data_IF_284799814481
#
_entry.id   IF_284799814481
#
_cell.length_a   1.000
_cell.length_b   1.000
_cell.length_c   1.000
_cell.angle_alpha   90.00
_cell.angle_beta   90.00
_cell.angle_gamma   90.00
#
_symmetry.space_group_name_H-M   'P 1'
#
loop_
_entity.id
_entity.type
_entity.pdbx_description
1 polymer ?
#
# COMPACT_ATOMS: atom_id res chain seq x y z
N UNK A 1 -38.24 15.21 55.64
CA UNK A 1 -38.12 14.86 53.76
C UNK A 1 -37.12 15.45 53.27
N UNK A 2 -35.61 14.81 53.10
CA UNK A 2 -34.84 14.77 52.30
C UNK A 2 -34.63 14.54 51.19
N UNK A 3 -34.93 15.14 49.86
CA UNK A 3 -34.45 14.68 48.88
C UNK A 3 -32.95 14.31 48.53
N UNK A 4 -32.71 13.27 48.39
CA UNK A 4 -31.70 12.32 47.40
C UNK A 4 -31.68 13.01 46.08
N UNK A 5 -30.12 13.58 45.22
CA UNK A 5 -30.33 13.67 43.98
C UNK A 5 -29.97 12.22 43.41
N UNK A 6 -30.39 12.07 42.63
CA UNK A 6 -30.37 10.85 41.61
C UNK A 6 -28.92 11.51 40.65
N UNK A 7 -27.61 10.79 41.26
CA UNK A 7 -26.43 11.41 40.63
C UNK A 7 -26.61 9.98 38.83
N UNK A 8 -27.21 10.61 38.02
CA UNK A 8 -27.20 9.76 36.90
C UNK A 8 -25.83 9.86 36.47
N UNK A 9 -25.16 8.40 36.70
CA UNK A 9 -23.70 8.35 36.06
C UNK A 9 -23.91 8.01 34.37
N UNK A 10 -23.93 8.63 33.41
CA UNK A 10 -24.12 8.58 32.31
C UNK A 10 -22.37 7.98 31.75
N UNK A 11 -22.13 6.73 32.20
CA UNK A 11 -21.17 6.10 31.27
C UNK A 11 -21.60 6.24 29.86
N UNK A 12 -21.16 7.01 29.49
CA UNK A 12 -20.43 6.87 27.90
C UNK A 12 -19.56 5.29 27.94
N UNK A 13 -20.79 4.54 26.84
CA UNK A 13 -20.17 3.23 26.28
C UNK A 13 -19.32 3.87 25.42
N UNK A 14 -17.76 4.11 25.36
CA UNK A 14 -16.74 4.43 24.28
C UNK A 14 -16.87 3.34 23.23
N UNK A 15 -18.02 3.29 22.21
CA UNK A 15 -18.31 2.24 21.24
C UNK A 15 -16.53 1.89 20.93
N UNK A 16 -16.42 0.24 21.18
CA UNK A 16 -15.60 -0.16 20.59
C UNK A 16 -15.19 0.04 18.88
N UNK A 17 -14.55 0.93 18.40
CA UNK A 17 -14.33 1.19 16.66
C UNK A 17 -13.23 -0.04 16.41
N UNK A 18 -13.44 -0.75 15.54
CA UNK A 18 -12.15 -1.44 15.04
C UNK A 18 -12.19 -0.54 13.67
N UNK A 19 -10.99 -0.52 13.14
CA UNK A 19 -11.09 -0.13 11.50
C UNK A 19 -9.70 -1.66 10.69
N UNK A 20 -10.72 -1.85 9.98
CA UNK A 20 -9.91 -3.01 8.30
C UNK A 20 -9.34 -2.22 7.56
N UNK A 21 -7.98 -2.55 7.65
CA UNK A 21 -7.16 -2.06 6.40
C UNK A 21 -6.80 -2.59 5.53
N UNK A 22 -6.64 -2.43 4.43
CA UNK A 22 -6.11 -3.57 3.20
C UNK A 22 -4.99 -2.61 2.48
N UNK A 23 -4.02 -3.78 2.48
CA UNK A 23 -3.02 -3.53 1.44
C UNK A 23 -2.48 -4.19 0.64
N UNK A 24 -2.54 -3.30 -1.04
CA UNK A 24 -1.77 -3.90 -1.99
C UNK A 24 -0.79 -3.66 -2.57
N UNK A 25 0.79 -4.31 -3.09
CA UNK A 25 1.72 -3.89 -3.74
C UNK A 25 1.49 -3.44 -4.26
N UNK A 26 2.63 -3.34 -6.11
CA UNK A 26 2.58 -3.06 -6.57
C UNK A 26 2.14 -2.62 -7.84
N UNK A 27 1.38 -1.63 -7.93
CA UNK A 27 0.37 -1.06 -9.29
C UNK A 27 1.47 -1.11 -10.41
N UNK A 28 1.76 -1.47 -11.34
CA UNK A 28 2.41 -1.11 -12.69
C UNK A 28 1.72 -1.14 -14.15
N UNK A 29 2.56 -0.31 -14.84
CA UNK A 29 2.07 -0.80 -16.16
C UNK A 29 2.90 -0.85 -17.32
N UNK A 30 3.24 -1.93 -17.48
CA UNK A 30 3.98 -2.55 -18.58
C UNK A 30 3.54 -2.54 -19.93
N UNK A 31 4.77 -2.20 -20.91
CA UNK A 31 3.73 -2.28 -22.35
C UNK A 31 2.99 -3.18 -23.10
N UNK A 32 2.77 -4.09 -22.44
CA UNK A 32 1.69 -5.60 -22.65
C UNK A 32 0.46 -5.28 -22.21
N UNK A 33 0.52 -4.44 -20.98
CA UNK A 33 -0.47 -4.22 -20.43
C UNK A 33 -1.30 -2.79 -20.97
N UNK A 34 -0.48 -1.71 -21.07
CA UNK A 34 -1.27 -1.13 -22.38
C UNK A 34 -1.70 -1.65 -23.82
N UNK A 35 -0.92 -2.49 -24.20
CA UNK A 35 -1.19 -2.44 -25.23
C UNK A 35 -2.89 -3.42 -25.29
N UNK A 36 -2.65 -4.08 -24.36
CA UNK A 36 -4.43 -4.92 -24.51
C UNK A 36 -5.50 -4.13 -23.71
N UNK A 37 -4.75 -2.99 -22.92
CA UNK A 37 -6.16 -1.97 -22.48
C UNK A 37 -6.42 -1.14 -23.32
N UNK A 38 -5.68 -0.87 -24.23
CA UNK A 38 -6.23 0.35 -25.25
C UNK A 38 -7.10 -0.09 -26.54
N UNK A 39 -8.12 0.49 -26.73
CA UNK A 39 -9.38 0.28 -27.48
C UNK A 39 -9.57 1.22 -28.60
N UNK A 40 -8.53 1.91 -29.09
CA UNK A 40 -8.41 2.85 -30.25
C UNK A 40 -8.47 4.16 -29.75
N UNK A 41 -7.81 5.15 -30.54
CA UNK A 41 -7.88 6.67 -30.00
C UNK A 41 -7.73 6.94 -28.82
N UNK A 42 -7.83 7.80 -27.72
CA UNK A 42 -7.20 7.71 -26.36
C UNK A 42 -7.87 7.29 -25.29
N UNK A 43 -9.00 5.74 -25.79
CA UNK A 43 -9.53 4.90 -25.23
C UNK A 43 -8.54 3.62 -24.85
N UNK A 44 -9.20 3.67 -23.03
CA UNK A 44 -8.39 2.49 -22.65
C UNK A 44 -9.65 1.99 -21.94
N UNK A 45 -9.18 0.52 -21.79
CA UNK A 45 -10.02 -0.48 -20.75
C UNK A 45 -9.35 -1.39 -20.01
N UNK A 46 -9.69 -1.05 -18.59
CA UNK A 46 -9.06 -1.86 -17.62
C UNK A 46 -10.48 -2.48 -16.45
N UNK A 47 -11.67 -2.35 -16.89
CA UNK A 47 -12.50 -2.84 -16.17
C UNK A 47 -12.64 -4.24 -15.80
N UNK A 48 -12.07 -5.27 -16.73
CA UNK A 48 -11.91 -7.17 -16.28
C UNK A 48 -10.70 -6.76 -15.17
N UNK A 49 -9.63 -5.84 -14.80
CA UNK A 49 -8.34 -6.15 -14.14
C UNK A 49 -8.90 -6.80 -12.87
N UNK A 50 -9.37 -5.99 -12.16
CA UNK A 50 -9.50 -6.25 -11.10
C UNK A 50 -11.09 -6.63 -10.27
N UNK A 51 -12.02 -7.13 -11.43
CA UNK A 51 -13.17 -7.02 -10.84
C UNK A 51 -13.24 -7.94 -10.09
N UNK A 52 -12.59 -9.14 -9.86
CA UNK A 52 -13.40 -10.60 -9.38
C UNK A 52 -12.15 -9.87 -7.89
N UNK A 53 -11.09 -9.12 -7.31
CA UNK A 53 -10.74 -9.07 -6.13
C UNK A 53 -11.36 -7.47 -5.79
N UNK A 54 -11.80 -7.01 -6.00
CA UNK A 54 -12.29 -5.83 -6.14
C UNK A 54 -13.06 -5.55 -4.67
N UNK A 55 -14.09 -7.38 -4.43
CA UNK A 55 -14.80 -6.96 -3.20
C UNK A 55 -13.61 -7.16 -1.84
N UNK A 56 -12.52 -7.65 -1.91
CA UNK A 56 -11.62 -7.60 -0.56
C UNK A 56 -11.11 -6.19 -0.48
N UNK A 57 -11.36 -5.27 -1.38
CA UNK A 57 -10.66 -4.03 -0.83
C UNK A 57 -12.49 -3.31 -0.98
N UNK A 58 -13.24 -3.16 -1.23
CA UNK A 58 -14.50 -2.29 -0.96
C UNK A 58 -15.31 -3.05 0.21
N UNK A 59 -14.75 -4.06 1.24
CA UNK A 59 -14.95 -4.55 2.03
C UNK A 59 -14.25 -3.78 3.65
N UNK A 60 -13.42 -3.43 3.05
CA UNK A 60 -11.98 -2.80 3.96
C UNK A 60 -12.88 -1.07 4.21
N UNK A 61 -12.35 -0.39 5.58
CA UNK A 61 -12.56 0.76 5.98
C UNK A 61 -11.57 2.12 4.79
N UNK A 62 -10.82 1.28 4.42
CA UNK A 62 -9.75 1.98 3.43
C UNK A 62 -9.08 0.84 3.07
N UNK A 63 -8.75 0.75 1.99
CA UNK A 63 -7.63 0.04 0.77
C UNK A 63 -6.63 0.96 0.32
N UNK A 64 -5.08 0.07 0.27
CA UNK A 64 -4.05 1.24 0.26
C UNK A 64 -3.36 0.33 -1.20
N UNK A 65 -2.87 1.33 -1.84
CA UNK A 65 -2.12 0.47 -2.95
C UNK A 65 -0.83 1.18 -3.27
N UNK A 66 0.60 1.14 -3.92
CA UNK A 66 1.53 1.39 -4.43
C UNK A 66 1.55 1.98 -5.93
N UNK A 67 1.24 2.97 -6.30
CA UNK A 67 1.39 3.23 -7.60
C UNK A 67 2.45 3.59 -7.93
N UNK A 68 3.16 2.47 -8.92
CA UNK A 68 4.60 2.16 -9.07
C UNK A 68 4.99 2.72 -10.92
N UNK A 69 4.11 3.59 -11.20
CA UNK A 69 3.87 4.43 -12.77
C UNK A 69 3.92 5.86 -12.50
N UNK A 70 3.95 6.26 -13.10
CA UNK A 70 3.50 7.98 -13.42
C UNK A 70 2.81 7.75 -14.49
N UNK A 71 1.40 8.96 -14.20
CA UNK A 71 0.46 8.93 -14.69
C UNK A 71 0.46 10.23 -15.33
N UNK A 72 -0.20 10.42 -16.85
CA UNK A 72 0.27 11.50 -17.57
C UNK A 72 -0.27 11.38 -18.89
N UNK A 73 -0.19 12.29 -19.86
CA UNK A 73 -0.77 12.73 -21.21
C UNK A 73 0.32 11.93 -21.95
N UNK A 74 0.30 11.17 -23.29
CA UNK A 74 0.23 10.56 -24.43
C UNK A 74 1.52 10.98 -24.93
N UNK A 75 2.63 10.48 -25.19
CA UNK A 75 2.57 9.10 -25.09
C UNK A 75 2.68 8.19 -23.96
N UNK A 76 1.62 7.28 -23.69
CA UNK A 76 1.97 6.41 -22.68
C UNK A 76 2.67 4.90 -22.80
N UNK A 77 3.82 5.00 -21.80
CA UNK A 77 5.25 4.05 -22.28
C UNK A 77 4.94 2.86 -20.88
N UNK A 78 5.88 1.54 -21.36
CA UNK A 78 6.14 0.82 -20.18
C UNK A 78 7.64 1.30 -19.81
N UNK A 79 8.11 0.16 -19.11
CA UNK A 79 9.25 -0.60 -18.92
C UNK A 79 10.43 0.37 -20.04
N UNK A 80 11.09 1.12 -19.93
CA UNK A 80 11.82 1.86 -18.22
C UNK A 80 11.16 2.41 -17.77
N UNK A 81 10.33 3.37 -18.85
CA UNK A 81 10.35 4.42 -18.55
C UNK A 81 8.73 4.96 -18.13
N UNK A 82 7.75 4.75 -17.51
CA UNK A 82 6.55 4.47 -17.52
C UNK A 82 5.77 5.46 -17.32
N UNK A 83 4.59 5.98 -18.26
CA UNK A 83 3.79 6.78 -18.14
C UNK A 83 2.18 6.06 -18.55
N UNK A 84 1.89 5.76 -17.77
CA UNK A 84 0.08 5.02 -17.51
C UNK A 84 -1.21 6.37 -17.75
N UNK A 85 -1.62 5.98 -18.79
CA UNK A 85 -3.22 6.63 -18.82
C UNK A 85 -3.93 6.60 -17.84
N UNK A 86 -4.72 8.02 -17.25
CA UNK A 86 -5.44 8.30 -16.08
C UNK A 86 -6.63 7.16 -16.04
N UNK A 87 -7.14 6.50 -16.71
CA UNK A 87 -8.06 5.41 -16.91
C UNK A 87 -7.43 4.33 -15.89
N UNK A 88 -6.34 3.77 -15.62
CA UNK A 88 -5.59 3.13 -14.57
C UNK A 88 -5.69 3.57 -13.52
N UNK A 89 -5.52 4.83 -13.38
CA UNK A 89 -6.17 5.17 -11.85
C UNK A 89 -7.27 4.94 -11.39
N UNK A 90 -8.41 5.30 -12.52
CA UNK A 90 -9.90 5.43 -12.42
C UNK A 90 -10.19 4.23 -11.98
N UNK A 91 -9.45 3.18 -12.88
CA UNK A 91 -10.13 2.25 -12.44
C UNK A 91 -8.95 0.75 -10.91
N UNK A 92 -8.36 1.48 -10.97
CA UNK A 92 -8.34 1.21 -9.29
C UNK A 92 -8.57 1.86 -8.44
N UNK A 93 -8.79 3.16 -8.61
CA UNK A 93 -10.11 3.49 -7.58
C UNK A 93 -11.35 3.45 -7.57
N UNK A 94 -12.07 2.61 -8.96
CA UNK A 94 -12.97 1.89 -8.71
C UNK A 94 -13.08 0.68 -8.41
N UNK A 95 -12.17 -0.33 -8.12
CA UNK A 95 -11.41 -1.19 -7.52
C UNK A 95 -11.52 -1.07 -5.65
N UNK A 96 -11.60 0.09 -5.43
CA UNK A 96 -11.97 -0.09 -3.73
C UNK A 96 -11.02 1.01 -3.17
N UNK A 97 -9.64 1.04 -3.76
CA UNK A 97 -8.76 1.89 -3.31
C UNK A 97 -8.65 2.91 -3.25
N UNK A 98 -8.28 4.21 -1.70
CA UNK A 98 -8.79 4.96 -1.12
C UNK A 98 -7.50 5.78 -0.64
N UNK A 99 -6.06 4.96 -1.10
CA UNK A 99 -5.03 5.90 -0.58
C UNK A 99 -3.86 5.21 -1.69
N UNK A 100 -3.46 6.39 -2.22
CA UNK A 100 -2.32 5.95 -3.04
C UNK A 100 -0.96 6.25 -2.89
N UNK A 101 -0.38 5.25 -2.84
CA UNK A 101 1.45 5.61 -2.54
C UNK A 101 2.03 6.08 -3.67
N UNK A 102 2.98 7.07 -3.77
CA UNK A 102 3.67 7.73 -4.72
C UNK A 102 4.75 7.58 -4.86
N UNK A 103 5.98 7.23 -3.52
CA UNK A 103 7.33 7.31 -3.56
C UNK A 103 7.19 6.23 -3.78
N UNK A 104 8.48 5.72 -4.93
CA UNK A 104 9.11 4.28 -5.55
C UNK A 104 9.98 5.34 -6.88
N UNK A 105 10.72 4.17 -6.97
CA UNK A 105 12.02 4.34 -7.85
C UNK A 105 11.31 4.43 -9.34
N UNK A 106 10.09 4.82 -9.65
CA UNK A 106 9.63 5.33 -10.45
C UNK A 106 8.99 6.31 -10.67
N UNK A 107 8.90 6.74 -9.44
CA UNK A 107 7.91 8.06 -9.31
C UNK A 107 8.49 9.15 -9.78
N UNK A 108 9.97 9.49 -11.01
CA UNK A 108 10.18 10.61 -11.52
C UNK A 108 10.60 9.84 -13.24
N UNK A 109 10.42 8.97 -13.51
CA UNK A 109 10.45 8.39 -15.02
C UNK A 109 9.83 9.28 -15.77
N UNK A 110 9.06 10.57 -15.77
CA UNK A 110 8.75 11.19 -16.29
C UNK A 110 9.13 12.76 -15.90
N UNK A 111 10.29 12.60 -14.82
CA UNK A 111 10.43 14.02 -14.20
C UNK A 111 9.41 14.65 -13.19
N UNK A 112 10.08 15.91 -12.95
CA UNK A 112 9.21 16.74 -12.52
C UNK A 112 7.71 16.62 -12.94
N UNK A 113 7.70 16.71 -14.03
CA UNK A 113 6.40 17.10 -14.95
C UNK A 113 5.65 15.57 -14.82
N UNK A 114 6.16 14.20 -14.96
CA UNK A 114 5.33 13.22 -14.21
C UNK A 114 4.94 13.37 -13.03
N UNK A 115 5.36 13.24 -12.00
CA UNK A 115 4.90 13.79 -11.18
C UNK A 115 3.65 14.89 -10.50
N UNK A 116 3.60 16.01 -10.92
CA UNK A 116 2.77 17.21 -11.39
C UNK A 116 1.41 16.40 -11.60
N UNK A 117 1.56 15.64 -12.83
CA UNK A 117 0.62 15.20 -14.01
C UNK A 117 -0.18 14.26 -12.72
N UNK A 118 0.62 12.86 -12.49
CA UNK A 118 0.43 11.99 -11.48
C UNK A 118 -0.91 12.63 -10.48
N UNK A 119 -0.42 13.63 -9.65
CA UNK A 119 -1.04 14.00 -8.60
C UNK A 119 -1.98 14.80 -8.79
N UNK A 120 -1.98 15.91 -10.09
CA UNK A 120 -3.44 16.43 -10.86
C UNK A 120 -4.44 15.23 -11.08
N UNK A 121 -3.67 14.30 -11.27
CA UNK A 121 -5.04 13.22 -11.71
C UNK A 121 -5.17 12.52 -10.44
N UNK A 122 -4.53 12.69 -9.26
CA UNK A 122 -5.18 12.09 -8.05
C UNK A 122 -6.32 13.29 -7.27
N UNK A 123 -6.01 14.20 -7.55
CA UNK A 123 -6.60 15.56 -7.18
C UNK A 123 -7.85 15.92 -7.48
N UNK A 124 -7.87 15.34 -8.95
CA UNK A 124 -8.70 15.97 -9.70
C UNK A 124 -10.06 15.07 -9.38
N UNK A 125 -9.48 13.33 -8.99
CA UNK A 125 -10.32 12.20 -8.30
C UNK A 125 -10.45 12.41 -6.79
N UNK A 126 -10.34 13.50 -6.05
CA UNK A 126 -9.92 13.57 -4.53
C UNK A 126 -9.93 12.56 -3.71
N UNK A 127 -8.80 11.50 -4.70
CA UNK A 127 -8.01 10.75 -3.99
C UNK A 127 -6.59 10.98 -2.92
N UNK A 128 -6.55 10.58 -1.97
CA UNK A 128 -5.87 10.85 -1.22
C UNK A 128 -4.47 10.22 -1.62
N UNK A 129 -3.09 10.77 -1.13
CA UNK A 129 -2.27 10.15 -2.06
C UNK A 129 -0.94 11.02 -0.75
N UNK A 130 0.26 10.13 -0.95
CA UNK A 130 1.05 10.74 -0.05
C UNK A 130 2.74 10.25 -0.75
N UNK A 131 3.72 10.73 -0.33
CA UNK A 131 4.83 10.05 -1.03
C UNK A 131 5.98 11.31 -1.52
N UNK A 132 5.12 11.85 -2.92
CA UNK A 132 5.53 12.94 -4.06
C UNK A 132 4.92 14.02 -4.00
N UNK A 133 5.74 14.91 -4.26
CA UNK A 133 4.48 16.45 -4.12
C UNK A 133 5.04 17.53 -5.05
N UNK A 134 4.83 18.25 -5.39
CA UNK A 134 5.01 19.30 -6.71
C UNK A 134 6.06 20.19 -6.13
N UNK A 135 6.17 20.55 -5.35
CA UNK A 135 7.54 21.41 -4.45
C UNK A 135 7.93 20.72 -2.78
N UNK A 136 8.82 21.15 -2.42
CA UNK A 136 9.76 20.82 -0.70
C UNK A 136 7.65 21.65 0.04
N UNK A 137 7.38 22.67 -0.37
CA UNK A 137 6.81 23.68 0.87
C UNK A 137 5.05 23.16 0.48
N UNK A 138 5.41 22.34 -0.28
CA UNK A 138 3.57 21.06 -0.26
C UNK A 138 3.84 19.88 0.12
N UNK A 139 4.66 19.15 0.16
CA UNK A 139 5.83 18.56 1.16
C UNK A 139 5.55 18.92 2.41
N UNK A 140 6.05 19.94 2.90
CA UNK A 140 5.78 20.25 4.30
C UNK A 140 4.69 20.82 4.93
N UNK A 141 3.74 21.07 3.92
CA UNK A 141 2.40 20.95 4.49
C UNK A 141 1.31 19.85 4.79
N UNK A 142 1.99 19.10 3.64
CA UNK A 142 0.93 17.38 3.38
C UNK A 142 1.36 16.21 3.94
N UNK A 143 2.99 16.49 4.97
CA UNK A 143 3.38 15.39 5.12
C UNK A 143 3.49 15.33 6.98
N UNK A 144 3.31 14.93 7.82
CA UNK A 144 2.35 13.29 7.67
C UNK A 144 0.82 13.52 7.04
N UNK A 145 0.37 12.77 6.14
CA UNK A 145 -0.82 12.28 5.53
C UNK A 145 -1.42 12.19 7.12
N UNK A 146 -2.42 12.37 7.57
CA UNK A 146 -3.48 12.12 8.70
C UNK A 146 -4.90 11.60 8.52
N UNK A 147 -5.85 10.70 8.76
CA UNK A 147 -6.31 10.29 8.46
C UNK A 147 -7.39 9.81 9.70
N UNK A 148 -8.56 10.05 9.58
CA UNK A 148 -9.70 9.61 10.25
C UNK A 148 -10.49 8.32 9.84
N UNK A 149 -10.19 6.59 10.10
CA UNK A 149 -10.64 5.69 9.33
C UNK A 149 -11.47 5.11 10.75
N UNK A 150 -12.68 4.96 10.48
CA UNK A 150 -13.79 4.37 11.52
C UNK A 150 -13.27 5.17 12.91
N UNK A 151 -13.04 6.21 13.29
CA UNK A 151 -12.79 6.69 14.53
C UNK A 151 -11.97 6.49 14.86
N UNK A 152 -10.60 5.94 14.20
CA UNK A 152 -9.28 5.73 14.51
C UNK A 152 -8.59 7.00 13.70
N UNK A 153 -7.11 7.82 14.35
CA UNK A 153 -6.61 8.55 13.53
C UNK A 153 -5.47 7.77 12.97
N UNK A 154 -5.34 8.03 11.89
CA UNK A 154 -4.03 7.01 11.20
C UNK A 154 -2.56 8.06 10.52
N UNK A 155 -1.86 8.20 10.83
CA UNK A 155 -0.82 9.09 9.94
C UNK A 155 0.14 8.04 9.08
N UNK A 156 -0.31 8.21 7.82
CA UNK A 156 0.77 8.05 6.98
C UNK A 156 1.88 8.72 5.88
N UNK A 157 3.09 8.08 6.21
CA UNK A 157 3.83 8.76 5.72
C UNK A 157 4.93 7.32 5.06
N UNK A 158 5.10 7.99 3.61
CA UNK A 158 5.97 6.62 2.49
C UNK A 158 6.94 7.67 2.20
N UNK A 159 8.08 6.03 1.22
CA UNK A 159 9.11 7.02 1.57
C UNK A 159 9.94 5.95 0.71
N UNK A 160 10.30 6.17 -0.79
CA UNK A 160 11.73 5.20 -1.28
C UNK A 160 13.48 5.77 -1.18
N UNK A 161 13.89 4.43 -1.50
CA UNK A 161 15.37 4.41 -1.38
C UNK A 161 15.72 5.16 -2.54
N UNK A 162 15.16 5.43 -4.04
CA UNK A 162 15.82 6.13 -4.77
C UNK A 162 14.54 6.44 -5.98
N UNK A 163 15.26 7.02 -6.99
CA UNK A 163 14.61 7.10 -8.46
C UNK A 163 14.99 7.04 -9.54
N UNK A 164 15.83 5.79 -9.74
CA UNK A 164 16.34 5.10 -10.89
C UNK A 164 17.68 6.21 -11.49
N UNK A 165 18.25 6.73 -9.93
CA UNK A 165 19.31 8.06 -10.58
C UNK A 165 18.80 9.33 -11.12
N UNK A 166 17.66 9.41 -11.41
CA UNK A 166 16.66 10.67 -11.93
C UNK A 166 16.31 11.38 -10.37
N UNK A 167 17.52 13.06 -10.67
CA UNK A 167 16.78 13.34 -9.59
C UNK A 167 15.92 14.63 -9.95
N UNK A 168 15.09 14.56 -8.39
CA UNK A 168 14.26 16.05 -8.99
C UNK A 168 14.60 17.18 -9.02
N UNK A 169 14.17 17.70 -9.80
CA UNK A 169 14.72 19.30 -10.00
C UNK A 169 13.46 20.48 -9.20
N UNK A 170 12.52 20.27 -8.70
CA UNK A 170 11.22 20.96 -7.77
C UNK A 170 10.32 20.27 -7.53
N UNK A 171 10.03 19.12 -7.85
CA UNK A 171 9.36 18.31 -7.21
C UNK A 171 10.15 17.83 -5.51
N UNK A 172 9.07 16.94 -4.82
CA UNK A 172 9.76 16.82 -3.66
C UNK A 172 9.03 15.18 -3.84
N UNK A 173 10.82 14.39 -3.09
CA UNK A 173 10.21 13.01 -3.30
C UNK A 173 10.76 12.77 -1.49
N UNK A 174 9.92 11.62 -1.19
CA UNK A 174 10.37 11.61 0.40
C UNK A 174 11.32 9.97 0.15
N UNK A 175 12.57 10.60 0.14
CA UNK A 175 13.60 9.35 0.25
C UNK A 175 13.96 8.84 1.60
N UNK A 176 14.56 7.96 1.57
CA UNK A 176 14.27 7.39 3.21
C UNK A 176 15.82 7.68 3.93
N UNK A 177 15.24 8.60 4.65
CA UNK A 177 16.36 9.49 5.66
C UNK A 177 15.76 9.09 6.98
N UNK A 178 16.52 8.28 7.90
CA UNK A 178 16.32 8.35 9.27
C UNK A 178 15.69 9.43 9.80
N UNK A 179 16.32 10.67 10.20
CA UNK A 179 16.19 11.94 10.24
C UNK A 179 14.65 12.76 10.14
N UNK A 180 14.30 12.21 8.90
CA UNK A 180 13.33 13.39 8.43
C UNK A 180 12.42 12.12 8.95
N UNK A 181 12.14 10.97 8.73
CA UNK A 181 11.28 9.47 9.14
C UNK A 181 10.70 10.23 10.48
N UNK A 182 12.00 10.69 11.16
CA UNK A 182 11.28 10.61 12.85
C UNK A 182 11.32 12.04 13.24
N UNK A 183 11.04 13.04 12.18
CA UNK A 183 10.25 14.22 12.18
C UNK A 183 9.22 13.79 11.92
N UNK A 184 8.54 13.52 10.57
CA UNK A 184 7.39 12.96 10.53
C UNK A 184 6.88 12.25 11.57
N UNK A 185 7.11 10.72 11.78
CA UNK A 185 6.85 10.29 13.12
C UNK A 185 6.26 11.32 13.97
N UNK A 186 7.05 12.35 14.45
CA UNK A 186 6.71 13.13 15.47
C UNK A 186 5.37 14.18 15.08
N UNK A 187 5.76 14.31 13.86
CA UNK A 187 4.61 15.37 13.34
C UNK A 187 3.25 14.68 13.44
N UNK A 188 3.18 13.31 12.89
CA UNK A 188 2.40 12.83 12.81
C UNK A 188 1.32 12.27 14.43
N UNK A 189 1.89 12.30 15.33
CA UNK A 189 1.67 12.32 16.61
C UNK A 189 1.06 13.72 17.47
N UNK A 190 2.11 14.44 16.97
CA UNK A 190 1.26 15.93 16.94
C UNK A 190 0.33 16.07 16.63
N UNK A 191 -0.09 15.99 15.37
CA UNK A 191 -1.78 16.05 14.31
C UNK A 191 -2.32 15.09 14.54
N UNK A 192 -1.94 14.09 16.10
CA UNK A 192 -2.68 13.45 17.06
C UNK A 192 -2.93 11.65 16.47
N UNK A 193 -2.59 11.26 15.41
CA UNK A 193 -2.36 10.35 14.94
C UNK A 193 -2.09 9.17 15.87
N UNK A 194 -2.94 8.55 16.75
CA UNK A 194 -3.19 7.37 17.50
C UNK A 194 -2.29 5.99 16.72
N UNK A 195 -1.97 5.75 15.21
CA UNK A 195 -1.38 4.73 14.91
C UNK A 195 -0.22 5.63 13.62
N UNK A 196 0.71 5.18 13.17
CA UNK A 196 1.61 5.44 12.42
C UNK A 196 1.75 4.12 11.27
N UNK A 197 1.46 4.63 10.06
CA UNK A 197 1.69 3.37 9.24
C UNK A 197 2.88 4.43 8.30
N UNK A 198 4.02 3.23 7.79
CA UNK A 198 4.96 3.81 7.23
C UNK A 198 5.05 2.80 6.25
N UNK A 199 5.09 3.38 5.24
CA UNK A 199 4.35 2.55 3.74
C UNK A 199 6.34 2.99 2.90
N UNK A 200 7.28 1.54 3.18
CA UNK A 200 8.63 1.74 2.26
C UNK A 200 9.31 1.31 1.38
N UNK A 201 8.92 1.28 -0.09
CA UNK A 201 9.83 1.06 -0.95
C UNK A 201 11.23 0.70 -1.17
N UNK A 202 11.58 -0.44 -0.89
CA UNK A 202 13.05 -0.71 -0.34
C UNK A 202 13.48 -2.32 -0.75
N UNK A 203 14.75 -2.87 -0.06
CA UNK A 203 15.20 -3.73 -0.85
C UNK A 203 15.97 -3.95 -1.79
N UNK A 204 16.23 -5.38 -2.13
CA UNK A 204 16.53 -5.74 -3.81
C UNK A 204 15.49 -6.24 -4.16
N UNK A 205 15.49 -6.08 -5.52
CA UNK A 205 14.44 -6.68 -6.73
C UNK A 205 14.52 -8.65 -6.71
N UNK A 206 13.71 -9.20 -6.60
CA UNK A 206 13.66 -10.31 -6.74
C UNK A 206 14.76 -11.68 -5.76
N UNK A 207 14.49 -10.94 -4.72
CA UNK A 207 15.01 -11.43 -3.41
C UNK A 207 13.62 -12.16 -2.78
N UNK A 208 13.62 -13.05 -2.44
CA UNK A 208 12.01 -13.75 -1.45
C UNK A 208 12.52 -13.59 -0.13
N UNK A 209 13.65 -13.20 0.12
CA UNK A 209 13.72 -13.02 1.64
C UNK A 209 14.78 -11.69 1.81
N UNK A 210 13.94 -10.52 2.89
CA UNK A 210 14.53 -9.30 3.35
C UNK A 210 16.12 -8.99 3.35
N UNK A 211 16.99 -8.28 3.02
CA UNK A 211 17.99 -8.08 3.08
C UNK A 211 18.35 -7.02 4.26
N UNK A 212 19.46 -7.33 5.04
CA UNK A 212 20.29 -6.79 5.84
C UNK A 212 19.54 -5.12 6.18
N UNK A 213 19.44 -4.28 5.51
CA UNK A 213 18.94 -3.22 5.40
C UNK A 213 17.60 -2.91 5.63
N UNK A 214 16.67 -3.81 4.85
CA UNK A 214 15.06 -3.68 5.65
C UNK A 214 14.98 -3.84 6.88
N UNK A 215 15.48 -4.89 7.37
CA UNK A 215 15.55 -5.55 8.78
C UNK A 215 15.70 -4.32 9.47
N UNK A 216 17.42 -4.26 9.53
CA UNK A 216 17.98 -2.59 10.65
C UNK A 216 16.49 -1.55 10.18
N UNK A 217 16.37 -1.29 9.28
CA UNK A 217 15.01 0.21 9.02
C UNK A 217 13.73 -0.43 9.91
N UNK A 218 13.30 -1.75 9.34
CA UNK A 218 11.66 -1.72 10.23
C UNK A 218 12.39 -1.82 11.54
N UNK A 219 13.59 -2.78 12.32
CA UNK A 219 13.65 -2.14 13.63
C UNK A 219 13.84 -0.85 14.20
N UNK A 220 14.41 -0.35 13.85
CA UNK A 220 14.07 1.48 13.68
C UNK A 220 12.97 1.97 13.71
N UNK A 221 12.13 1.42 12.77
CA UNK A 221 10.77 2.19 12.71
C UNK A 221 10.00 1.62 13.47
N UNK A 222 10.30 0.56 13.99
CA UNK A 222 9.29 0.23 15.57
C UNK A 222 10.09 0.29 16.45
N UNK A 223 10.86 0.96 17.13
CA UNK A 223 11.61 1.35 18.47
C UNK A 223 11.05 2.81 17.92
N UNK A 224 10.72 3.20 17.03
CA UNK A 224 10.52 4.78 17.12
C UNK A 224 8.63 4.75 16.83
N UNK A 225 8.09 3.90 17.31
CA UNK A 225 6.57 4.03 17.61
C UNK A 225 5.92 3.57 16.53
N UNK A 226 6.27 2.96 15.31
CA UNK A 226 5.49 2.67 13.91
C UNK A 226 5.07 1.54 14.47
N UNK A 227 3.33 1.59 13.87
CA UNK A 227 2.78 -0.06 14.21
C UNK A 227 2.62 -0.69 13.04
N UNK A 228 2.46 0.06 12.02
CA UNK A 228 2.34 -0.71 10.74
C UNK A 228 3.63 -0.42 9.36
N UNK A 229 4.06 -1.04 8.96
CA UNK A 229 5.58 -0.93 8.29
C UNK A 229 5.17 -1.75 6.76
N UNK A 230 4.56 -1.30 5.98
CA UNK A 230 4.00 -1.91 4.79
C UNK A 230 5.17 -1.92 3.42
N UNK A 231 6.21 -2.80 3.31
CA UNK A 231 7.22 -2.73 2.14
C UNK A 231 6.41 -3.44 0.80
N UNK A 232 7.22 -2.32 -0.36
CA UNK A 232 7.39 -2.68 -1.58
C UNK A 232 8.64 -2.41 -2.59
N UNK A 233 8.76 -2.80 -3.39
CA UNK A 233 9.71 -2.61 -4.23
C UNK A 233 10.23 -4.05 -5.11
N UNK A 234 10.68 -5.55 -4.04
CA UNK A 234 11.20 -6.72 -4.46
C UNK A 234 10.33 -7.15 -5.78
N UNK A 235 9.01 -6.57 -5.69
CA UNK A 235 8.56 -6.94 -7.63
C UNK A 235 7.88 -8.83 -6.62
N UNK A 236 8.42 -9.38 -5.27
CA UNK A 236 8.13 -11.06 -5.11
C UNK A 236 7.44 -10.84 -3.71
N UNK A 237 7.12 -11.87 -3.41
CA UNK A 237 6.45 -11.41 -1.40
C UNK A 237 7.90 -11.66 -0.98
N UNK A 238 7.54 -10.97 0.27
CA UNK A 238 8.49 -11.33 1.10
C UNK A 238 7.93 -11.75 2.54
N UNK A 239 8.66 -12.06 3.31
CA UNK A 239 7.73 -12.39 4.98
C UNK A 239 7.18 -11.48 5.41
N UNK A 240 6.13 -11.65 6.86
CA UNK A 240 5.23 -10.62 7.36
C UNK A 240 5.46 -11.41 8.49
N UNK A 241 5.92 -10.04 9.54
CA UNK A 241 6.16 -10.61 10.93
C UNK A 241 4.94 -9.37 11.70
N UNK A 242 3.98 -9.99 12.65
CA UNK A 242 3.11 -9.64 13.69
C UNK A 242 3.93 -9.36 15.27
N UNK A 243 4.49 -8.62 15.37
CA UNK A 243 5.91 -8.56 16.67
C UNK A 243 5.12 -7.84 17.92
N UNK A 244 5.15 -8.28 18.95
CA UNK A 244 4.69 -8.09 20.16
C UNK A 244 6.30 -6.90 20.91
N UNK A 245 5.19 -5.54 21.26
CA UNK A 245 6.30 -4.25 21.70
C UNK A 245 6.30 -4.64 23.27
N UNK A 246 7.51 -4.39 24.02
CA UNK A 246 7.48 -4.48 25.58
C UNK A 246 6.30 -4.08 26.62
N UNK A 247 5.64 -2.86 25.71
CA UNK A 247 4.77 -1.82 26.35
C UNK A 247 3.34 -3.07 26.20
N UNK A 248 3.45 -4.32 25.44
CA UNK A 248 1.89 -5.09 25.22
C UNK A 248 1.49 -4.30 23.53
N UNK A 249 1.79 -3.77 23.46
CA UNK A 249 1.43 -3.44 21.50
C UNK A 249 2.24 -3.99 20.67
N UNK A 250 1.55 -4.17 19.63
CA UNK A 250 2.28 -4.67 18.53
C UNK A 250 2.32 -3.91 17.33
N UNK A 251 3.33 -4.43 16.35
CA UNK A 251 3.99 -3.40 15.38
C UNK A 251 3.59 -4.63 14.02
N UNK A 252 3.11 -4.61 12.76
CA UNK A 252 3.40 -5.66 11.79
C UNK A 252 3.49 -4.90 11.00
N UNK A 253 5.29 -5.95 10.57
CA UNK A 253 6.27 -5.45 9.69
C UNK A 253 5.78 -6.91 8.46
N UNK A 254 5.36 -6.26 7.34
CA UNK A 254 5.28 -6.62 5.83
C UNK A 254 7.00 -6.32 4.66
N UNK A 255 7.25 -6.82 4.28
CA UNK A 255 8.62 -6.99 3.71
C UNK A 255 8.43 -6.63 2.37
N UNK A 256 7.67 -7.12 1.87
CA UNK A 256 7.05 -7.19 0.76
C UNK A 256 6.02 -7.42 0.10
N UNK A 257 4.96 -6.87 -0.10
CA UNK A 257 3.37 -7.29 -1.28
C UNK A 257 3.71 -8.30 -2.48
N UNK A 258 4.91 -7.76 -2.99
CA UNK A 258 4.91 -8.03 -4.42
C UNK A 258 4.41 -7.08 -5.10
N UNK A 259 4.32 -8.01 -6.48
CA UNK A 259 3.18 -6.94 -7.38
C UNK A 259 1.80 -7.43 -7.67
N UNK A 260 1.03 -6.33 -7.17
CA UNK A 260 -0.07 -6.31 -7.48
C UNK A 260 -0.95 -6.70 -8.92
N UNK A 261 -0.50 -5.71 -9.34
CA UNK A 261 -0.69 -5.86 -11.03
C UNK A 261 0.76 -5.10 -12.11
N UNK A 262 1.16 -6.09 -12.63
CA UNK A 262 2.15 -6.03 -13.53
C UNK A 262 2.41 -6.82 -15.05
N UNK A 263 3.16 -6.54 -16.29
CA UNK A 263 3.21 -7.50 -16.87
C UNK A 263 4.65 -8.27 -17.26
N UNK A 264 5.27 -8.60 -15.44
CA UNK A 264 5.99 -9.22 -15.27
C UNK A 264 6.02 -10.65 -15.61
N UNK A 265 6.83 -11.97 -15.94
CA UNK A 265 6.55 -12.80 -16.55
C UNK A 265 7.16 -14.44 -15.67
N UNK A 266 8.34 -13.74 -15.04
CA UNK A 266 8.67 -14.77 -13.78
C UNK A 266 8.00 -15.01 -13.12
N UNK A 267 8.26 -16.36 -12.51
CA UNK A 267 7.10 -16.98 -11.41
C UNK A 267 6.63 -16.40 -10.47
N UNK A 268 7.46 -15.90 -9.74
CA UNK A 268 7.46 -15.40 -8.45
C UNK A 268 7.27 -13.40 -8.49
N UNK A 269 7.01 -12.94 -9.43
CA UNK A 269 6.70 -11.82 -10.04
C UNK A 269 5.11 -11.74 -10.41
N UNK A 270 5.02 -12.64 -10.94
CA UNK A 270 3.06 -12.81 -11.57
C UNK A 270 2.02 -12.70 -10.59
N UNK A 271 1.95 -12.64 -9.09
CA UNK A 271 0.93 -12.39 -8.43
C UNK A 271 1.86 -11.43 -6.75
N UNK A 272 1.14 -11.10 -6.36
CA UNK A 272 1.25 -11.05 -4.77
C UNK A 272 0.68 -11.46 -3.53
N UNK A 273 0.77 -10.84 -2.30
CA UNK A 273 0.14 -10.76 -1.51
C UNK A 273 -0.73 -9.15 -1.03
N UNK A 274 -2.14 -9.49 -0.96
CA UNK A 274 -3.21 -8.45 -0.29
C UNK A 274 -2.76 -8.73 1.27
N UNK A 275 -2.43 -7.89 2.24
CA UNK A 275 -2.82 -7.83 3.82
C UNK A 275 -4.07 -7.15 4.36
N UNK A 276 -4.81 -7.60 4.99
CA UNK A 276 -5.69 -7.35 5.86
C UNK A 276 -5.06 -7.15 7.32
N UNK A 277 -5.39 -5.85 7.62
CA UNK A 277 -5.17 -5.55 8.76
C UNK A 277 -6.52 -5.17 10.02
N UNK A 278 -6.77 -5.30 11.18
CA UNK A 278 -7.51 -4.72 12.11
C UNK A 278 -6.96 -4.35 13.21
N UNK A 279 -7.12 -2.94 13.63
CA UNK A 279 -7.11 -2.00 14.38
C UNK A 279 -8.41 -2.12 15.47
N UNK A 280 -7.65 -2.25 17.00
CA UNK A 280 -8.55 -2.20 17.64
C UNK A 280 -8.56 -0.71 18.83
N UNK A 281 -10.16 -0.47 18.93
CA UNK A 281 -9.94 0.31 20.25
C UNK A 281 -10.03 -0.25 21.50
N UNK A 282 -9.23 0.36 22.49
CA UNK A 282 -9.27 -0.55 24.03
C UNK A 282 -10.38 -0.18 24.68
N UNK A 283 -10.44 -0.62 25.74
CA UNK A 283 -11.62 -0.02 26.69
C UNK A 283 -11.00 1.49 27.23
N UNK A 284 -9.51 1.55 27.48
CA UNK A 284 -8.96 2.70 27.86
C UNK A 284 -8.59 3.40 26.87
N UNK A 285 -9.53 3.42 25.74
CA UNK A 285 -9.15 4.56 24.45
C UNK A 285 -7.93 4.08 23.69
N UNK A 286 -6.74 3.61 24.14
CA UNK A 286 -5.59 2.99 22.66
C UNK A 286 -6.00 2.21 22.06
N UNK A 287 -5.32 2.45 20.93
CA UNK A 287 -5.35 1.74 19.68
C UNK A 287 -4.19 0.57 19.66
N UNK A 288 -4.61 -0.17 18.84
CA UNK A 288 -3.26 -1.19 18.88
C UNK A 288 -3.95 -2.24 17.42
N UNK A 289 -2.96 -3.12 16.72
CA UNK A 289 -2.81 -3.87 15.79
C UNK A 289 -3.68 -5.09 16.62
N UNK A 290 -5.07 -5.79 16.33
CA UNK A 290 -5.43 -6.12 16.97
C UNK A 290 -5.49 -7.92 16.02
N UNK A 291 -5.34 -7.46 14.69
CA UNK A 291 -5.07 -8.87 13.98
C UNK A 291 -4.42 -8.81 12.79
N UNK A 292 -3.47 -9.17 12.10
CA UNK A 292 -2.96 -9.09 10.57
C UNK A 292 -3.23 -10.73 9.74
N UNK A 293 -3.84 -11.16 8.59
CA UNK A 293 -3.65 -11.69 7.54
C UNK A 293 -3.29 -11.47 6.80
N UNK A 294 -2.90 -12.36 5.94
CA UNK A 294 -3.02 -12.12 3.79
C UNK A 294 -3.58 -13.00 3.16
N UNK A 295 -4.12 -12.65 2.04
CA UNK A 295 -4.83 -12.81 0.93
C UNK A 295 -3.59 -13.08 -0.24
N UNK A 296 -3.61 -14.12 -0.87
CA UNK A 296 -2.63 -14.76 -2.40
C UNK A 296 -3.33 -14.42 -3.32
N UNK A 297 -3.57 -13.40 -4.31
CA UNK A 297 -3.48 -13.60 -5.77
C UNK A 297 -2.40 -13.69 -6.67
N UNK A 298 -3.16 -13.65 -8.05
CA UNK A 298 -2.01 -14.39 -9.26
C UNK A 298 -2.62 -13.02 -10.20
N UNK A 299 -1.35 -12.61 -11.12
CA UNK A 299 -2.09 -11.72 -12.17
C UNK A 299 -2.00 -13.02 -13.56
N UNK A 300 -3.66 -12.98 -13.98
CA UNK A 300 -3.58 -13.76 -15.28
C UNK A 300 -3.20 -12.61 -16.51
N UNK A 301 -2.33 -13.15 -17.44
CA UNK A 301 -1.83 -12.09 -18.42
C UNK A 301 -2.78 -12.12 -19.64
N UNK A 302 -3.16 -11.27 -20.17
CA UNK A 302 -4.20 -11.31 -21.83
C UNK A 302 -4.15 -12.41 -22.17
N UNK A 303 -5.19 -13.07 -22.66
CA UNK A 303 -5.07 -14.17 -23.74
C UNK A 303 -6.00 -13.93 -24.98
N UNK A 304 -5.95 -12.76 -25.53
CA UNK A 304 -6.80 -12.01 -26.97
C UNK A 304 -8.33 -12.21 -26.71
N UNK A 305 -8.57 -13.01 -25.57
CA UNK A 305 -10.37 -12.42 -25.05
C UNK A 305 -10.27 -11.33 -23.93
N UNK A 306 -9.48 -11.52 -23.20
CA UNK A 306 -9.32 -10.97 -21.85
C UNK A 306 -8.24 -10.08 -21.76
N UNK A 307 -8.30 -9.04 -20.85
CA UNK A 307 -7.00 -7.86 -20.40
C UNK A 307 -6.20 -8.44 -19.20
N UNK A 308 -5.18 -8.22 -18.81
CA UNK A 308 -4.80 -8.66 -17.59
C UNK A 308 -5.65 -8.75 -16.64
N UNK A 309 -5.91 -10.04 -15.58
CA UNK A 309 -6.91 -10.11 -14.54
C UNK A 309 -6.06 -10.17 -13.57
N UNK A 310 -6.13 -9.38 -11.98
CA UNK A 310 -6.21 -9.74 -10.73
C UNK A 310 -7.05 -10.78 -10.37
N UNK A 311 -6.48 -12.00 -9.78
CA UNK A 311 -7.48 -13.20 -9.15
C UNK A 311 -7.18 -13.20 -7.94
N UNK A 312 -8.02 -14.34 -7.12
CA UNK A 312 -7.54 -15.26 -6.23
C UNK A 312 -6.80 -16.35 -6.59
N UNK A 313 -5.40 -16.32 -6.08
CA UNK A 313 -4.55 -17.34 -6.32
C UNK A 313 -4.74 -18.86 -6.28
N UNK A 314 -5.68 -18.94 -5.19
CA UNK A 314 -6.50 -20.12 -5.16
C UNK A 314 -7.93 -20.50 -5.71
N UNK A 315 -8.10 -19.22 -6.63
CA UNK A 315 -9.55 -19.81 -7.77
C UNK A 315 -9.18 -19.90 -8.98
N UNK A 316 -7.79 -19.34 -9.43
CA UNK A 316 -7.27 -19.74 -10.84
C UNK A 316 -6.90 -20.93 -11.07
N UNK A 317 -7.28 -21.29 -12.52
CA UNK A 317 -7.04 -22.40 -13.40
C UNK A 317 -5.79 -22.52 -13.70
N UNK A 318 -5.13 -20.96 -13.59
CA UNK A 318 -3.76 -21.22 -14.54
C UNK A 318 -2.88 -22.44 -13.56
N UNK A 319 -2.12 -22.99 -15.03
CA UNK A 319 -1.22 -23.99 -13.86
C UNK A 319 -0.15 -22.98 -13.43
N UNK A 320 0.33 -21.74 -13.55
CA UNK A 320 1.48 -20.69 -13.52
C UNK A 320 1.20 -20.22 -11.67
N UNK A 321 -0.43 -19.78 -11.80
CA UNK A 321 -1.21 -19.61 -10.37
C UNK A 321 -0.56 -20.57 -8.96
N UNK A 322 -0.90 -21.91 -9.43
CA UNK A 322 -0.52 -22.93 -8.51
C UNK A 322 0.92 -23.36 -8.31
N UNK A 323 1.83 -22.88 -9.18
CA UNK A 323 3.21 -22.84 -9.39
C UNK A 323 3.83 -21.60 -8.54
N UNK A 324 2.88 -20.41 -8.72
CA UNK A 324 3.56 -18.94 -7.77
C UNK A 324 2.87 -19.60 -6.47
N UNK A 325 1.88 -19.92 -6.25
CA UNK A 325 1.11 -20.14 -4.64
C UNK A 325 2.12 -21.06 -4.22
N UNK A 326 2.16 -22.34 -4.69
CA UNK A 326 2.91 -23.40 -4.20
C UNK A 326 4.72 -22.42 -3.40
N UNK A 327 5.18 -21.50 -4.28
CA UNK A 327 6.34 -20.90 -3.76
C UNK A 327 6.43 -19.42 -2.70
N UNK A 328 4.80 -19.03 -2.44
CA UNK A 328 4.51 -18.21 -1.50
C UNK A 328 4.01 -18.44 -0.58
N UNK A 329 3.35 -19.86 -0.16
CA UNK A 329 3.32 -20.49 0.79
C UNK A 329 4.39 -21.29 1.69
N UNK A 330 5.49 -21.74 0.67
CA UNK A 330 6.72 -22.35 1.24
C UNK A 330 7.40 -20.84 2.29
N UNK A 331 7.35 -19.82 1.84
CA UNK A 331 8.41 -18.50 1.62
C UNK A 331 7.38 -18.05 3.37
N UNK A 332 6.03 -18.28 3.30
CA UNK A 332 5.63 -17.23 3.91
C UNK A 332 5.21 -18.13 5.45
N UNK A 333 4.74 -20.01 4.98
CA UNK A 333 4.79 -20.78 6.05
C UNK A 333 5.84 -20.93 6.84
N UNK A 334 7.52 -20.70 6.67
CA UNK A 334 8.85 -20.87 6.79
C UNK A 334 9.06 -19.52 7.75
N UNK A 335 8.79 -18.08 7.30
CA UNK A 335 8.86 -16.99 7.56
C UNK A 335 8.04 -16.00 8.02
N UNK A 336 6.55 -16.12 8.01
CA UNK A 336 5.81 -15.47 8.59
C UNK A 336 6.02 -15.48 10.24
N UNK A 337 5.37 -14.59 11.17
CA UNK A 337 5.48 -14.30 12.43
C UNK A 337 4.15 -14.26 12.90
N UNK A 338 3.21 -14.77 13.21
CA UNK A 338 1.78 -14.41 13.82
C UNK A 338 0.73 -13.79 12.36
N UNK A 339 1.53 -13.99 11.13
CA UNK A 339 0.15 -13.61 10.13
C UNK A 339 0.14 -14.61 9.29
N UNK A 340 -1.37 -15.63 9.46
CA UNK A 340 -1.69 -15.98 8.78
C UNK A 340 -2.17 -15.92 7.71
N UNK A 341 -2.81 -17.26 6.70
CA UNK A 341 -3.59 -16.80 5.19
C UNK A 341 -5.51 -15.93 6.05
N UNK A 342 -5.81 -15.64 5.27
CA UNK A 342 -7.05 -15.26 5.83
C UNK A 342 -8.08 -16.39 5.42
N UNK A 343 -8.66 -16.54 6.62
CA UNK A 343 -9.99 -17.47 6.22
C UNK A 343 -11.52 -16.37 5.95
N UNK A 344 -12.11 -17.17 5.80
CA UNK A 344 -13.00 -16.55 4.73
C UNK A 344 -14.54 -17.07 5.94
#
# INVERSE_FOLDING_TARGET
MALLPLLTLLGMLLATHDAELVFAGDAMQHQIQLDNAHRGREAWDYSECFAEVAPWFHTADLAVVNLETPVGPPPHTGYPCFNAPEAFVDALHAAGFGLFLTANNHCLDRHDRGVRHTLDALDSRRIPHTGTYRDHAERDSLTPLVRRINGIRIGFINYTYGTNGIEPRGAAVNYIDTARIAADIRGARAAGAEIVCACVHWGDEYHMLPNRSQRQLADWLQRHGVELIIGSHPHVIQPMELRDNPDGTRCLVVYSLGNFISGMRTRDTRGGAVVNVRLHRQPDGSVSVAEASYRLHFTEPADGRHNFRVIDAYASRDPRAAAFRKQAEEILSKHNVNVALHKE
#
